data_IF_840077291424
#
_entry.id   IF_840077291424
#
_cell.length_a   1.000
_cell.length_b   1.000
_cell.length_c   1.000
_cell.angle_alpha   90.00
_cell.angle_beta   90.00
_cell.angle_gamma   90.00
#
_symmetry.space_group_name_H-M   'P 1'
#
loop_
_entity.id
_entity.type
_entity.pdbx_description
1 polymer ?
#
# COMPACT_ATOMS: atom_id res chain seq x y z
N UNK A 1 61.07 -5.55 19.94
CA UNK A 1 60.70 -4.67 20.10
C UNK A 1 59.95 -4.18 21.19
N UNK A 2 58.99 -4.84 21.70
CA UNK A 2 59.04 -4.68 23.76
C UNK A 2 59.26 -3.33 24.11
N UNK A 3 58.12 -2.92 24.45
CA UNK A 3 57.86 -1.85 25.52
C UNK A 3 56.06 -1.10 25.43
N UNK A 4 55.25 -1.89 26.39
CA UNK A 4 55.33 -2.11 27.56
C UNK A 4 55.63 -0.66 28.26
N UNK A 5 54.62 -0.07 29.02
CA UNK A 5 54.69 0.62 30.21
C UNK A 5 53.66 0.54 31.34
N UNK A 6 53.52 0.06 32.39
CA UNK A 6 52.64 -0.35 33.34
C UNK A 6 53.13 1.13 34.79
N UNK A 7 52.00 0.72 35.19
CA UNK A 7 52.39 1.72 36.73
C UNK A 7 51.15 2.69 37.36
N UNK A 8 50.20 1.99 37.86
CA UNK A 8 50.05 2.24 39.42
C UNK A 8 50.37 3.44 40.42
N UNK A 9 49.08 3.59 41.01
CA UNK A 9 48.78 3.34 42.64
C UNK A 9 47.69 4.20 42.47
N UNK A 10 46.76 3.79 43.79
CA UNK A 10 46.77 3.93 45.49
C UNK A 10 46.26 4.80 45.84
N UNK A 11 45.55 5.74 46.41
CA UNK A 11 44.70 4.79 47.55
C UNK A 11 44.04 6.15 48.84
N UNK A 12 42.61 6.03 49.06
CA UNK A 12 42.57 6.41 50.46
C UNK A 12 40.79 5.59 50.48
N UNK A 13 40.98 5.32 51.54
CA UNK A 13 39.48 4.74 52.35
C UNK A 13 39.68 5.82 53.77
N UNK A 14 38.89 6.57 53.83
CA UNK A 14 38.41 6.51 55.32
C UNK A 14 37.02 6.49 55.69
N UNK A 15 36.53 5.85 56.42
CA UNK A 15 35.17 5.51 57.49
C UNK A 15 35.14 6.31 58.55
N UNK A 16 33.69 6.33 58.79
CA UNK A 16 33.23 6.15 60.30
C UNK A 16 32.33 6.36 60.56
N UNK A 17 31.57 5.50 61.65
CA UNK A 17 30.28 5.26 61.62
C UNK A 17 29.06 6.16 62.38
N UNK A 18 27.72 6.13 62.60
CA UNK A 18 26.46 5.43 62.69
C UNK A 18 26.23 7.04 64.04
N UNK A 19 24.94 7.22 63.53
CA UNK A 19 24.20 7.93 64.62
C UNK A 19 22.55 8.04 64.13
N UNK A 20 21.25 7.63 64.85
CA UNK A 20 20.51 7.98 64.43
C UNK A 20 18.97 8.91 64.65
N UNK A 21 17.87 8.88 64.11
CA UNK A 21 16.62 8.91 64.48
C UNK A 21 16.03 10.55 63.90
N UNK A 22 15.31 10.86 62.80
CA UNK A 22 14.82 11.98 62.61
C UNK A 22 13.76 11.94 61.50
N UNK A 23 12.28 11.53 62.42
CA UNK A 23 11.03 10.93 60.86
C UNK A 23 10.67 12.59 60.40
N UNK A 24 10.58 12.87 59.09
CA UNK A 24 9.74 13.39 58.37
C UNK A 24 8.81 13.24 57.34
N UNK A 25 7.63 12.67 57.78
CA UNK A 25 7.04 13.03 56.64
C UNK A 25 6.47 13.98 55.30
N UNK A 26 6.78 13.28 53.90
CA UNK A 26 7.13 14.04 53.16
C UNK A 26 6.88 12.90 51.52
N UNK A 27 5.67 13.07 51.19
CA UNK A 27 5.59 11.57 50.30
C UNK A 27 5.87 12.49 48.89
N UNK A 28 6.75 12.05 48.57
CA UNK A 28 7.17 11.64 47.02
C UNK A 28 5.91 11.21 46.37
N UNK A 29 5.44 11.22 45.50
CA UNK A 29 4.24 10.56 44.58
C UNK A 29 5.53 10.00 43.35
N UNK A 30 5.26 8.84 43.13
CA UNK A 30 5.93 7.62 42.35
C UNK A 30 4.85 7.97 40.96
N UNK A 31 4.98 9.28 40.28
CA UNK A 31 4.71 9.21 38.89
C UNK A 31 5.27 8.18 38.14
N UNK A 32 4.93 7.02 38.27
CA UNK A 32 4.91 6.10 37.42
C UNK A 32 4.18 6.49 36.09
N UNK A 33 4.68 7.08 34.53
CA UNK A 33 4.07 7.61 33.66
C UNK A 33 3.63 6.29 33.19
N UNK A 34 2.02 5.60 33.31
CA UNK A 34 1.43 4.88 32.57
C UNK A 34 1.26 5.49 31.32
N UNK A 35 2.27 4.57 30.30
CA UNK A 35 2.06 4.72 28.92
C UNK A 35 0.64 4.35 28.71
N UNK A 36 -0.22 5.25 27.71
CA UNK A 36 -1.33 5.42 27.61
C UNK A 36 -1.53 3.69 26.85
N UNK A 37 -2.44 2.75 27.47
CA UNK A 37 -2.35 1.43 26.45
C UNK A 37 -3.17 1.40 25.39
N UNK A 38 -2.15 1.22 24.84
CA UNK A 38 -2.42 1.11 23.20
C UNK A 38 -3.79 0.19 22.91
N UNK A 39 -4.48 0.54 22.58
CA UNK A 39 -5.54 -0.51 22.08
C UNK A 39 -5.45 -1.54 21.96
N UNK A 40 -4.98 -2.71 22.52
CA UNK A 40 -4.54 -4.17 22.42
C UNK A 40 -5.06 -5.05 20.87
N UNK A 41 -5.23 -4.27 19.98
CA UNK A 41 -5.38 -5.04 18.28
C UNK A 41 -4.31 -6.05 18.25
N UNK A 42 -5.19 -7.81 17.97
CA UNK A 42 -4.14 -8.72 17.62
C UNK A 42 -2.87 -7.78 16.93
N UNK A 43 -1.89 -8.34 17.54
CA UNK A 43 -0.58 -8.37 16.63
C UNK A 43 -0.71 -9.57 15.76
N UNK A 44 -0.55 -9.37 14.08
CA UNK A 44 -0.73 -10.69 13.27
C UNK A 44 1.10 -11.02 13.44
N UNK A 45 1.26 -12.25 13.31
CA UNK A 45 2.70 -12.52 13.52
C UNK A 45 3.32 -11.80 12.22
N UNK A 46 4.92 -11.09 12.77
CA UNK A 46 5.28 -10.02 12.04
C UNK A 46 6.03 -10.89 11.00
N UNK A 47 6.34 -12.16 11.30
CA UNK A 47 7.47 -13.17 10.22
C UNK A 47 6.89 -14.23 9.69
N UNK A 48 7.25 -14.44 8.50
CA UNK A 48 6.40 -15.81 7.89
C UNK A 48 6.81 -17.02 8.43
N UNK A 49 7.76 -17.37 9.22
CA UNK A 49 8.31 -18.28 10.25
C UNK A 49 7.27 -18.42 11.40
N UNK A 50 6.85 -17.30 11.66
CA UNK A 50 5.63 -17.10 13.04
C UNK A 50 4.23 -17.79 12.53
N UNK A 51 4.15 -17.41 11.50
CA UNK A 51 2.29 -17.94 10.59
C UNK A 51 1.98 -19.41 11.19
N UNK A 52 0.65 -19.08 11.48
CA UNK A 52 -0.06 -20.26 12.30
C UNK A 52 -0.86 -20.86 11.73
N UNK A 53 -1.05 -22.24 11.09
CA UNK A 53 -2.48 -22.56 10.06
C UNK A 53 -3.49 -22.65 10.47
N UNK A 54 -4.54 -22.89 9.47
CA UNK A 54 -4.84 -22.06 8.22
C UNK A 54 -5.09 -20.48 8.73
N UNK A 55 -3.82 -19.52 7.91
CA UNK A 55 -4.13 -18.40 8.37
C UNK A 55 -4.72 -17.94 6.76
N UNK A 56 -5.13 -16.64 6.63
CA UNK A 56 -6.09 -15.69 5.71
C UNK A 56 -5.14 -15.03 5.02
N UNK A 57 -4.95 -15.27 3.63
CA UNK A 57 -4.19 -14.09 3.05
C UNK A 57 -5.53 -13.67 1.97
N UNK A 58 -5.61 -12.10 2.37
CA UNK A 58 -6.46 -11.11 2.41
C UNK A 58 -6.27 -11.01 0.49
N UNK A 59 -6.62 -11.52 -0.29
CA UNK A 59 -6.41 -11.23 -1.79
C UNK A 59 -6.62 -9.90 -2.16
N UNK A 60 -5.76 -9.21 -2.59
CA UNK A 60 -5.81 -7.91 -3.01
C UNK A 60 -6.12 -6.81 -2.18
N UNK A 61 -6.10 -7.49 -0.62
CA UNK A 61 -6.66 -6.43 0.29
C UNK A 61 -8.20 -6.67 0.35
N UNK A 62 -8.45 -7.88 0.27
CA UNK A 62 -10.21 -8.08 0.81
C UNK A 62 -11.04 -7.64 -0.68
N UNK A 63 -10.79 -7.43 -2.02
CA UNK A 63 -11.27 -7.31 -3.21
C UNK A 63 -12.63 -7.15 -3.06
N UNK A 64 -13.56 -8.22 -2.53
CA UNK A 64 -15.05 -7.57 -2.61
C UNK A 64 -15.13 -6.66 -1.04
N UNK A 65 -14.85 -6.10 -0.49
CA UNK A 65 -14.91 -5.30 0.80
C UNK A 65 -14.50 -3.77 0.40
N UNK A 66 -13.23 -4.03 0.12
CA UNK A 66 -12.55 -2.96 -0.13
C UNK A 66 -12.28 -2.62 -1.76
N UNK A 67 -11.51 -1.60 -2.26
CA UNK A 67 -10.97 -1.41 -3.19
C UNK A 67 -10.18 -2.51 -3.06
N UNK A 68 -9.71 -2.96 -4.55
CA UNK A 68 -8.35 -4.01 -5.08
C UNK A 68 -7.37 -2.91 -4.68
N UNK A 69 -6.06 -3.96 -4.07
CA UNK A 69 -4.71 -3.09 -3.83
C UNK A 69 -4.85 -1.69 -3.26
N UNK A 70 -5.77 -1.48 -2.95
CA UNK A 70 -5.69 -0.04 -1.56
C UNK A 70 -5.20 -0.13 -0.44
N UNK A 71 -4.52 0.83 0.17
CA UNK A 71 -4.13 0.99 1.23
C UNK A 71 -4.65 0.77 2.71
N UNK A 72 -6.58 1.07 2.00
CA UNK A 72 -7.14 0.97 3.36
C UNK A 72 -7.11 -0.24 3.34
N UNK A 73 -8.07 -1.35 2.23
CA UNK A 73 -7.67 -2.76 2.27
C UNK A 73 -6.68 -3.33 3.07
N UNK A 74 -5.63 -3.11 2.86
CA UNK A 74 -4.61 -3.83 3.12
C UNK A 74 -4.19 -3.45 4.56
N UNK A 75 -4.74 -1.81 5.37
CA UNK A 75 -4.74 -1.75 6.67
C UNK A 75 -5.70 -2.28 7.07
N UNK A 76 -6.91 -2.74 7.03
CA UNK A 76 -8.18 -2.98 7.37
C UNK A 76 -7.80 -4.75 7.60
N UNK A 77 -7.52 -5.49 6.32
CA UNK A 77 -6.97 -7.02 6.89
C UNK A 77 -6.07 -7.02 7.58
N UNK A 78 -5.10 -6.32 8.09
CA UNK A 78 -3.97 -6.36 8.35
C UNK A 78 -4.83 -5.90 10.42
N UNK A 79 -5.15 -5.04 10.65
CA UNK A 79 -6.33 -4.67 11.56
C UNK A 79 -6.68 -5.95 11.81
N UNK A 80 -7.24 -6.22 11.03
CA UNK A 80 -8.27 -7.83 11.71
C UNK A 80 -7.78 -9.04 11.80
N UNK A 81 -6.44 -9.35 11.50
CA UNK A 81 -5.85 -10.43 12.00
C UNK A 81 -5.34 -11.40 10.32
N UNK A 82 -5.28 -11.08 8.96
CA UNK A 82 -5.09 -11.48 8.28
C UNK A 82 -3.71 -10.74 7.55
N UNK A 83 -3.54 -11.60 6.35
CA UNK A 83 -1.68 -11.53 5.91
C UNK A 83 -2.36 -10.24 4.75
N UNK A 84 -2.18 -9.14 4.92
CA UNK A 84 -2.27 -8.65 3.15
C UNK A 84 -1.60 -9.35 2.16
N UNK A 85 -2.39 -9.21 0.80
CA UNK A 85 -2.01 -9.65 -0.46
C UNK A 85 -2.34 -9.21 -1.23
N UNK A 86 -0.57 -8.50 -2.13
CA UNK A 86 -0.61 -7.46 -3.35
C UNK A 86 -0.25 -7.96 -4.27
N UNK A 87 -0.54 -7.40 -5.55
CA UNK A 87 0.18 -7.22 -7.08
C UNK A 87 1.03 -6.17 -7.49
N UNK A 88 2.14 -6.90 -7.35
CA UNK A 88 3.33 -5.70 -8.30
C UNK A 88 3.33 -5.76 -9.51
N UNK A 89 3.34 -4.91 -10.37
CA UNK A 89 3.62 -4.26 -11.51
C UNK A 89 4.55 -2.94 -11.65
N UNK A 90 5.06 -3.09 -12.70
CA UNK A 90 6.45 -2.32 -12.92
C UNK A 90 5.76 -0.83 -14.13
N UNK A 91 6.24 0.43 -13.25
CA UNK A 91 6.03 1.73 -14.21
C UNK A 91 7.06 1.10 -15.48
N UNK A 92 7.06 2.82 -16.12
CA UNK A 92 7.97 2.09 -17.62
C UNK A 92 9.56 3.13 -16.77
N UNK A 93 9.70 3.58 -15.44
CA UNK A 93 11.12 3.92 -14.83
C UNK A 93 11.81 2.61 -13.69
N UNK A 94 10.78 1.60 -13.73
CA UNK A 94 10.63 0.33 -13.02
C UNK A 94 10.24 0.58 -11.62
N UNK A 95 9.28 1.95 -11.20
CA UNK A 95 9.00 1.81 -9.73
C UNK A 95 8.07 0.72 -9.76
N UNK A 96 8.25 -0.16 -8.53
CA UNK A 96 7.00 -0.83 -8.17
C UNK A 96 5.70 -0.14 -7.77
N UNK A 97 4.36 -0.94 -8.38
CA UNK A 97 3.63 -0.13 -8.08
C UNK A 97 2.15 -1.22 -7.85
N UNK A 98 1.34 -1.20 -7.19
CA UNK A 98 0.14 -2.07 -6.47
C UNK A 98 -1.04 -2.34 -8.16
N UNK A 99 -1.13 -3.04 -8.64
CA UNK A 99 -1.92 -3.68 -9.58
C UNK A 99 -2.33 -4.93 -10.14
N UNK A 100 -3.42 -5.86 -10.62
CA UNK A 100 -3.75 -7.23 -10.47
C UNK A 100 -3.83 -7.55 -12.12
N UNK A 101 -3.69 -6.01 -12.56
CA UNK A 101 -4.00 -6.41 -14.34
C UNK A 101 -2.50 -5.95 -15.20
N UNK A 102 -2.04 -6.31 -15.97
CA UNK A 102 -0.80 -5.48 -16.52
C UNK A 102 -1.33 -4.03 -17.50
N UNK A 103 -2.23 -3.86 -17.26
CA UNK A 103 -3.32 -2.30 -18.00
C UNK A 103 -4.08 -2.00 -16.81
N UNK A 104 -3.82 -0.10 -16.87
CA UNK A 104 -4.88 0.38 -16.16
C UNK A 104 -6.35 0.00 -16.14
N UNK A 105 -6.74 -0.40 -16.94
CA UNK A 105 -8.11 0.44 -17.76
C UNK A 105 -9.54 -0.14 -16.78
N UNK A 106 -9.00 -1.74 -16.45
CA UNK A 106 -10.63 -2.53 -15.30
C UNK A 106 -10.25 -1.51 -13.96
N UNK A 107 -9.46 -0.69 -13.55
CA UNK A 107 -9.09 -0.61 -11.96
C UNK A 107 -8.70 0.78 -11.49
N UNK A 108 -8.30 1.55 -12.53
CA UNK A 108 -7.53 2.60 -12.64
C UNK A 108 -8.42 3.80 -13.28
N UNK A 109 -8.68 5.10 -12.60
CA UNK A 109 -8.87 6.46 -12.91
C UNK A 109 -7.99 7.22 -12.84
N UNK A 110 -7.97 8.12 -14.29
CA UNK A 110 -6.87 9.22 -14.60
C UNK A 110 -6.14 8.68 -15.31
N UNK A 111 -5.67 7.07 -15.80
CA UNK A 111 -4.86 6.78 -16.73
C UNK A 111 -5.23 5.29 -17.43
N UNK A 112 -4.71 5.06 -18.27
CA UNK A 112 -5.31 4.17 -19.21
C UNK A 112 -3.78 3.19 -20.01
N UNK A 113 -4.20 1.78 -20.78
CA UNK A 113 -3.23 1.15 -21.27
C UNK A 113 -2.36 0.94 -20.34
N UNK A 114 -1.01 0.26 -20.66
CA UNK A 114 -0.30 -0.69 -19.68
C UNK A 114 0.51 -0.04 -19.29
N UNK A 115 0.64 -0.60 -17.72
CA UNK A 115 1.34 -0.25 -16.47
C UNK A 115 2.99 -0.06 -16.90
N UNK A 116 3.38 -0.58 -17.61
CA UNK A 116 5.02 -0.20 -17.77
C UNK A 116 5.11 0.81 -18.94
N UNK A 117 4.03 1.33 -19.80
CA UNK A 117 4.01 2.94 -20.10
C UNK A 117 3.52 3.91 -19.65
N UNK A 118 3.37 3.55 -18.24
CA UNK A 118 2.95 4.71 -16.97
C UNK A 118 4.04 5.38 -16.37
N UNK A 119 4.45 6.84 -16.51
CA UNK A 119 5.12 7.37 -15.41
C UNK A 119 4.77 7.64 -14.12
N UNK A 120 5.48 7.64 -13.00
CA UNK A 120 5.35 7.74 -11.14
C UNK A 120 4.56 8.81 -11.36
N UNK A 121 4.40 10.00 -11.93
CA UNK A 121 3.58 11.09 -11.83
C UNK A 121 2.68 10.87 -12.40
N UNK A 122 2.20 9.96 -13.41
CA UNK A 122 0.63 9.99 -14.04
C UNK A 122 0.47 8.56 -12.54
N UNK A 123 1.02 8.35 -12.34
CA UNK A 123 0.75 6.66 -10.90
C UNK A 123 0.40 7.66 -9.73
N UNK A 124 0.55 8.52 -9.40
CA UNK A 124 0.81 9.40 -8.45
C UNK A 124 -0.39 10.09 -8.29
N UNK A 125 -0.66 10.67 -9.22
CA UNK A 125 -2.19 11.27 -9.44
C UNK A 125 -3.57 10.34 -10.14
N UNK A 126 -3.34 9.27 -10.24
CA UNK A 126 -4.18 8.02 -10.40
C UNK A 126 -5.18 7.79 -9.07
N UNK A 127 -6.49 7.43 -9.23
CA UNK A 127 -6.71 6.60 -8.38
C UNK A 127 -7.66 5.37 -9.17
N UNK A 128 -8.12 4.37 -8.03
CA UNK A 128 -8.10 3.30 -7.58
C UNK A 128 -9.64 2.98 -7.83
N UNK A 129 -10.62 2.72 -8.56
CA UNK A 129 -11.58 2.64 -8.76
C UNK A 129 -12.24 2.09 -7.11
N UNK A 130 -13.10 2.53 -6.85
CA UNK A 130 -13.52 1.94 -5.24
C UNK A 130 -15.29 1.46 -5.60
N UNK A 131 -15.36 0.42 -6.18
CA UNK A 131 -17.12 -0.03 -5.48
C UNK A 131 -18.36 0.41 -4.30
N UNK A 132 -17.09 0.43 -3.30
CA UNK A 132 -17.57 0.79 -2.41
C UNK A 132 -17.62 1.81 -1.77
N UNK A 133 -17.45 2.84 -2.39
CA UNK A 133 -17.26 4.44 -1.82
C UNK A 133 -16.63 4.78 -2.91
N UNK A 134 -15.36 6.00 -2.23
CA UNK A 134 -15.02 7.04 -3.07
C UNK A 134 -13.21 6.59 -3.80
N UNK A 135 -13.11 6.83 -4.32
CA UNK A 135 -12.18 6.27 -5.18
C UNK A 135 -10.73 6.28 -4.11
N UNK A 136 -9.76 5.20 -4.02
CA UNK A 136 -9.10 5.52 -3.42
C UNK A 136 -7.40 5.93 -4.13
N UNK A 137 -6.37 6.39 -3.86
CA UNK A 137 -5.25 6.58 -4.32
C UNK A 137 -4.98 5.28 -4.70
N UNK A 138 -3.83 5.58 -5.72
CA UNK A 138 -2.95 4.43 -6.63
C UNK A 138 -1.80 4.20 -5.27
N UNK A 139 -1.24 2.99 -5.57
CA UNK A 139 -0.46 2.68 -4.23
C UNK A 139 0.95 2.26 -4.48
N UNK A 140 1.79 2.75 -4.57
CA UNK A 140 3.58 2.17 -4.67
C UNK A 140 3.69 1.06 -3.69
N UNK A 141 4.54 0.31 -3.86
CA UNK A 141 4.48 -0.90 -2.56
C UNK A 141 5.87 -0.46 -1.65
N UNK A 142 6.27 0.50 -2.03
CA UNK A 142 7.16 1.32 -0.83
C UNK A 142 6.36 1.43 -0.09
N UNK A 143 5.36 2.26 0.00
CA UNK A 143 4.19 2.97 0.65
C UNK A 143 3.48 1.58 1.39
N UNK A 144 3.16 0.75 1.31
CA UNK A 144 2.63 -0.40 2.15
C UNK A 144 3.97 -1.16 2.94
N UNK A 145 5.05 -1.33 2.54
CA UNK A 145 6.46 -1.65 3.24
C UNK A 145 6.70 -0.59 4.51
N UNK A 146 6.61 1.07 4.26
CA UNK A 146 6.61 1.68 5.44
C UNK A 146 5.31 1.70 6.28
N UNK A 147 4.06 1.45 6.03
CA UNK A 147 2.90 1.20 6.55
C UNK A 147 2.68 -0.05 7.55
N UNK A 148 2.99 -1.63 6.76
CA UNK A 148 2.57 -2.73 7.27
C UNK A 148 3.66 -3.42 7.57
N UNK A 149 5.03 -3.36 6.69
CA UNK A 149 5.88 -4.64 7.22
C UNK A 149 6.47 -5.08 8.84
N UNK A 150 6.32 -3.69 9.29
CA UNK A 150 6.55 -4.26 11.18
C UNK A 150 5.34 -4.54 11.60
N UNK A 151 4.06 -4.95 11.06
CA UNK A 151 2.92 -5.05 11.94
C UNK A 151 2.18 -5.97 11.40
N UNK A 152 2.32 -6.52 10.49
CA UNK A 152 2.16 -7.56 10.01
C UNK A 152 2.85 -8.68 8.60
N UNK A 153 2.45 -9.61 8.58
CA UNK A 153 2.88 -10.54 7.18
C UNK A 153 2.38 -10.34 6.02
N UNK A 154 2.83 -9.66 4.77
CA UNK A 154 3.05 -9.22 3.93
C UNK A 154 3.08 -10.35 2.32
N UNK A 155 1.89 -10.95 1.72
CA UNK A 155 2.21 -11.40 0.96
C UNK A 155 2.44 -10.80 -1.07
N UNK A 156 2.90 -9.79 -1.51
CA UNK A 156 2.78 -9.62 -2.49
C UNK A 156 3.26 -10.78 -3.56
N UNK A 157 2.62 -10.60 -4.69
CA UNK A 157 3.09 -10.94 -6.15
C UNK A 157 3.66 -10.65 -6.93
N UNK A 158 5.06 -10.51 -7.26
CA UNK A 158 5.36 -10.69 -8.31
C UNK A 158 5.01 -10.85 -10.05
N UNK A 159 4.22 -10.21 -10.65
CA UNK A 159 3.67 -10.52 -11.80
C UNK A 159 4.63 -10.84 -12.81
N UNK A 160 4.32 -12.26 -13.69
CA UNK A 160 5.49 -12.53 -14.60
C UNK A 160 5.74 -11.84 -16.10
N UNK A 161 6.96 -11.56 -16.54
CA UNK A 161 7.03 -11.03 -17.82
C UNK A 161 7.97 -9.55 -17.14
N UNK A 162 8.33 -9.27 -15.93
CA UNK A 162 9.00 -8.60 -15.46
C UNK A 162 10.48 -8.77 -15.80
N UNK A 163 11.14 -7.79 -16.14
CA UNK A 163 12.92 -8.05 -16.29
C UNK A 163 13.48 -8.88 -14.50
N UNK A 164 14.66 -9.19 -14.88
CA UNK A 164 15.48 -9.64 -13.97
C UNK A 164 15.72 -8.41 -13.27
N UNK A 165 15.99 -6.91 -13.50
CA UNK A 165 16.40 -5.68 -12.76
C UNK A 165 14.91 -5.23 -11.87
N UNK A 166 13.99 -5.97 -12.16
CA UNK A 166 12.86 -5.68 -11.57
C UNK A 166 12.49 -6.33 -9.84
N UNK A 167 12.80 -7.77 -10.51
CA UNK A 167 12.67 -8.29 -9.29
C UNK A 167 13.38 -8.43 -8.18
N UNK A 168 15.21 -7.81 -9.08
CA UNK A 168 16.21 -7.06 -8.01
C UNK A 168 15.96 -5.75 -7.31
N UNK A 169 15.18 -5.15 -7.58
CA UNK A 169 14.91 -3.97 -7.33
C UNK A 169 13.70 -3.86 -6.05
N UNK A 170 12.84 -5.41 -6.09
CA UNK A 170 12.32 -5.56 -5.28
C UNK A 170 12.80 -5.85 -4.44
N UNK A 171 13.44 -7.13 -4.30
CA UNK A 171 14.33 -8.08 -3.57
C UNK A 171 14.74 -6.63 -2.53
N UNK A 172 15.55 -5.95 -3.64
CA UNK A 172 16.33 -4.62 -2.72
C UNK A 172 15.81 -3.93 -1.69
N UNK A 173 14.35 -3.51 -2.42
CA UNK A 173 13.22 -2.58 -1.79
C UNK A 173 12.77 -3.18 -0.48
N UNK A 174 12.64 -4.46 -0.19
CA UNK A 174 12.34 -5.19 1.11
C UNK A 174 13.54 -5.35 2.20
N UNK A 175 14.92 -5.48 1.65
CA UNK A 175 15.75 -5.44 2.53
C UNK A 175 15.96 -3.94 3.34
N UNK A 176 15.94 -3.37 2.25
CA UNK A 176 16.01 -1.67 2.80
C UNK A 176 15.19 -1.29 3.48
N UNK A 177 14.04 -1.91 3.67
CA UNK A 177 12.67 -1.65 4.75
C UNK A 177 12.99 -2.89 5.71
N UNK A 178 13.61 -3.13 5.87
CA UNK A 178 14.20 -4.41 6.94
C UNK A 178 12.79 -5.31 6.84
N UNK A 179 12.17 -5.89 5.75
CA UNK A 179 11.09 -6.30 5.81
C UNK A 179 11.16 -7.77 4.88
N UNK A 180 12.33 -8.28 5.04
CA UNK A 180 12.99 -9.90 4.75
C UNK A 180 11.81 -10.65 5.12
N UNK A 181 11.76 -11.09 6.44
CA UNK A 181 10.91 -11.89 7.48
C UNK A 181 9.37 -11.76 7.26
N UNK A 182 9.37 -10.43 7.18
CA UNK A 182 7.96 -9.82 7.30
C UNK A 182 6.94 -10.09 6.10
N UNK A 183 7.96 -10.98 4.56
CA UNK A 183 6.78 -10.88 3.28
C UNK A 183 7.47 -12.14 3.07
N UNK A 184 6.43 -12.96 2.56
CA UNK A 184 6.10 -14.28 1.09
C UNK A 184 5.62 -13.61 -0.02
N UNK A 185 7.22 -13.73 -0.45
CA UNK A 185 6.60 -13.16 -2.00
C UNK A 185 6.37 -13.89 -2.78
N UNK A 186 5.09 -14.04 -3.83
CA UNK A 186 4.70 -15.01 -4.33
C UNK A 186 5.01 -14.88 -6.15
N UNK A 187 5.06 -15.70 -6.80
CA UNK A 187 4.99 -15.62 -7.84
C UNK A 187 4.36 -17.35 -8.85
N UNK A 188 4.01 -16.63 -10.59
CA UNK A 188 3.67 -18.33 -11.42
C UNK A 188 5.07 -18.08 -12.05
N UNK A 189 5.96 -17.52 -12.09
CA UNK A 189 7.52 -17.79 -12.72
C UNK A 189 8.29 -18.23 -11.73
N UNK A 190 8.52 -19.32 -12.12
CA UNK A 190 9.46 -20.32 -11.24
C UNK A 190 10.87 -19.62 -10.60
N UNK A 191 11.36 -19.03 -11.78
CA UNK A 191 12.76 -18.53 -11.49
C UNK A 191 12.92 -16.85 -10.70
N UNK A 192 11.64 -16.15 -11.07
CA UNK A 192 11.26 -15.45 -9.51
C UNK A 192 11.72 -15.99 -8.58
N UNK A 193 10.88 -16.90 -8.24
CA UNK A 193 10.86 -17.74 -7.01
C UNK A 193 12.19 -17.97 -6.32
N UNK A 194 12.82 -18.68 -7.69
CA UNK A 194 14.51 -18.82 -7.03
C UNK A 194 15.27 -17.65 -6.71
N UNK A 195 15.16 -16.73 -7.53
CA UNK A 195 15.91 -15.41 -7.50
C UNK A 195 15.74 -14.95 -6.04
N UNK A 196 14.41 -14.78 -5.71
CA UNK A 196 14.02 -13.96 -4.37
C UNK A 196 14.20 -15.43 -3.25
N UNK A 197 14.36 -16.56 -3.63
CA UNK A 197 14.67 -17.51 -2.12
C UNK A 197 16.15 -17.55 -2.09
N UNK A 198 17.05 -17.00 -3.10
CA UNK A 198 18.32 -16.71 -2.99
C UNK A 198 18.69 -15.78 -1.74
N UNK A 199 18.05 -14.58 -2.49
CA UNK A 199 18.15 -13.47 -1.83
C UNK A 199 18.36 -13.64 -0.24
N UNK A 200 17.57 -15.04 0.17
CA UNK A 200 17.19 -15.37 1.77
C UNK A 200 15.66 -14.27 2.25
N UNK A 201 14.60 -14.05 1.23
CA UNK A 201 13.35 -13.70 1.23
C UNK A 201 12.73 -15.09 0.91
N UNK A 202 11.10 -15.40 1.99
CA UNK A 202 10.41 -16.80 2.21
C UNK A 202 9.64 -16.19 0.38
N UNK A 203 9.51 -17.59 -0.30
CA UNK A 203 9.13 -17.73 -1.38
C UNK A 203 7.79 -18.75 -1.28
N UNK A 204 6.68 -18.28 -2.04
CA UNK A 204 5.82 -19.06 -2.60
C UNK A 204 5.73 -19.34 -3.98
N UNK A 205 5.62 -20.38 -4.31
CA UNK A 205 5.62 -21.09 -5.96
C UNK A 205 4.28 -21.24 -5.88
N UNK A 206 3.76 -20.23 -7.40
CA UNK A 206 1.88 -20.23 -7.64
C UNK A 206 1.69 -21.57 -8.89
N UNK A 207 1.25 -22.16 -8.70
CA UNK A 207 0.38 -23.25 -9.94
C UNK A 207 -1.12 -23.08 -10.18
N UNK A 208 -1.30 -23.29 -11.66
CA UNK A 208 -2.66 -23.90 -12.26
C UNK A 208 -2.65 -25.20 -12.52
N UNK A 209 -3.74 -25.58 -12.02
CA UNK A 209 -4.17 -27.20 -12.75
C UNK A 209 -3.60 -28.38 -11.56
N UNK A 210 -3.11 -29.13 -12.03
CA UNK A 210 -1.94 -30.43 -11.18
C UNK A 210 -0.81 -29.63 -11.39
N UNK A 211 -0.64 -30.70 -10.24
CA UNK A 211 0.82 -30.23 -9.02
C UNK A 211 1.56 -31.33 -10.35
N UNK A 212 2.36 -30.57 -11.26
CA UNK A 212 3.46 -31.17 -11.95
C UNK A 212 4.26 -32.13 -10.86
N UNK A 213 4.24 -33.57 -11.50
CA UNK A 213 5.18 -34.39 -11.16
C UNK A 213 6.90 -33.68 -10.90
N UNK A 214 7.60 -34.76 -10.06
CA UNK A 214 8.63 -33.85 -9.41
C UNK A 214 8.89 -32.38 -8.84
N UNK A 215 7.79 -31.61 -8.82
CA UNK A 215 7.54 -30.14 -8.20
C UNK A 215 8.00 -29.97 -6.69
N UNK A 216 7.69 -30.72 -5.97
CA UNK A 216 7.80 -31.10 -4.53
C UNK A 216 9.72 -31.48 -4.34
N UNK A 217 10.51 -31.65 -5.12
CA UNK A 217 11.69 -32.66 -5.32
C UNK A 217 12.47 -31.01 -5.45
N UNK A 218 11.95 -30.56 -6.70
CA UNK A 218 12.45 -29.38 -6.97
C UNK A 218 12.26 -28.05 -5.56
N UNK A 219 10.84 -27.92 -5.31
CA UNK A 219 10.79 -27.09 -4.96
C UNK A 219 11.87 -27.14 -3.20
N UNK A 220 11.82 -29.06 -2.43
CA UNK A 220 12.84 -28.59 -1.25
C UNK A 220 14.40 -28.24 -2.13
N UNK A 221 14.82 -28.50 -2.93
CA UNK A 221 16.25 -28.57 -3.22
C UNK A 221 16.45 -27.33 -3.22
N UNK A 222 15.17 -26.39 -3.75
CA UNK A 222 15.60 -24.95 -4.10
C UNK A 222 15.07 -24.07 -2.27
N UNK A 223 14.87 -24.95 -1.64
CA UNK A 223 14.23 -24.19 0.09
C UNK A 223 13.22 -23.26 -0.69
N UNK A 224 12.30 -23.69 -1.81
CA UNK A 224 11.25 -23.19 -2.12
C UNK A 224 10.18 -23.75 -0.53
N UNK A 225 9.70 -23.27 0.39
CA UNK A 225 9.26 -23.55 1.59
C UNK A 225 7.26 -23.62 1.33
N UNK A 226 7.21 -22.94 0.06
CA UNK A 226 5.34 -22.78 -0.11
C UNK A 226 5.03 -23.36 -1.37
N UNK A 227 3.93 -23.69 -1.75
CA UNK A 227 3.12 -23.67 -3.07
C UNK A 227 1.61 -23.29 -2.37
N UNK A 228 1.27 -22.53 -3.57
CA UNK A 228 -0.21 -21.78 -4.42
C UNK A 228 -1.24 -22.31 -5.11
N UNK A 229 -1.55 -23.02 -4.90
CA UNK A 229 -1.80 -24.17 -5.77
C UNK A 229 -3.68 -23.15 -6.40
N UNK A 230 -3.94 -23.35 -7.53
CA UNK A 230 -5.44 -23.39 -7.64
C UNK A 230 -6.09 -23.94 -6.75
N UNK A 231 -7.66 -23.38 -6.10
CA UNK A 231 -8.46 -23.96 -5.78
C UNK A 231 -9.40 -25.25 -6.69
N UNK A 232 -8.90 -25.16 -7.89
CA UNK A 232 -9.46 -26.37 -8.14
C UNK A 232 -8.34 -27.80 -8.69
N UNK A 233 -7.14 -27.38 -7.89
CA UNK A 233 -6.00 -28.98 -8.11
C UNK A 233 -6.77 -29.68 -7.37
N UNK A 234 -6.48 -31.31 -7.44
CA UNK A 234 -6.85 -32.47 -7.05
C UNK A 234 -6.48 -32.28 -5.64
N UNK A 235 -7.70 -32.38 -4.69
CA UNK A 235 -7.61 -32.58 -2.84
C UNK A 235 -6.69 -33.61 -2.52
N UNK A 236 -6.11 -34.72 -3.43
CA UNK A 236 -4.98 -35.79 -3.08
C UNK A 236 -3.94 -35.51 -3.46
N UNK A 237 -3.46 -34.35 -4.64
CA UNK A 237 -2.42 -34.22 -4.80
C UNK A 237 -1.91 -32.91 -3.48
N UNK A 238 -3.07 -31.89 -3.10
CA UNK A 238 -2.68 -31.13 -2.02
C UNK A 238 -2.10 -31.96 -1.04
N UNK A 239 -3.04 -33.03 -0.54
CA UNK A 239 -2.54 -34.07 0.47
C UNK A 239 -1.01 -33.97 0.66
N UNK A 240 -0.54 -34.99 -0.63
CA UNK A 240 0.52 -35.30 -1.09
C UNK A 240 1.75 -34.21 -0.63
N UNK A 241 1.43 -33.61 -1.30
CA UNK A 241 2.10 -32.18 -1.37
C UNK A 241 2.31 -31.50 0.60
N UNK A 242 1.50 -31.30 1.32
CA UNK A 242 1.70 -31.60 2.95
C UNK A 242 2.21 -32.35 3.61
N UNK A 243 1.56 -33.25 2.73
CA UNK A 243 2.67 -34.87 3.67
C UNK A 243 4.01 -34.80 3.07
N UNK A 244 4.34 -33.98 2.12
CA UNK A 244 5.87 -33.96 1.69
C UNK A 244 6.75 -32.94 2.79
N UNK A 245 6.02 -31.77 3.70
CA UNK A 245 6.82 -31.04 4.32
C UNK A 245 6.48 -29.72 3.83
N UNK A 246 5.74 -29.76 2.65
CA UNK A 246 5.61 -28.29 2.06
C UNK A 246 4.47 -27.17 2.44
N UNK A 247 4.67 -26.62 2.32
CA UNK A 247 3.46 -25.68 3.00
C UNK A 247 2.40 -25.30 2.08
N UNK A 248 1.22 -25.45 1.69
CA UNK A 248 -0.05 -25.10 1.52
C UNK A 248 -0.99 -23.96 1.21
N UNK A 249 -0.84 -23.17 0.14
CA UNK A 249 -2.32 -21.65 0.53
C UNK A 249 -2.48 -21.95 -0.77
N UNK A 250 -3.81 -22.37 -0.48
CA UNK A 250 -4.52 -22.46 -2.18
C UNK A 250 -5.52 -21.18 -2.33
N UNK A 251 -5.82 -20.87 -3.78
CA UNK A 251 -6.12 -19.70 -4.39
C UNK A 251 -7.21 -19.94 -5.32
N UNK A 252 -8.28 -19.04 -5.38
CA UNK A 252 -9.00 -17.89 -4.02
C UNK A 252 -10.23 -18.51 -3.76
N UNK A 253 -10.26 -19.13 -2.69
CA UNK A 253 -11.46 -19.76 -1.84
C UNK A 253 -12.67 -18.60 -1.96
N UNK A 254 -13.54 -19.12 -2.12
CA UNK A 254 -14.97 -18.39 -1.89
C UNK A 254 -15.75 -18.12 -0.93
N UNK A 255 -15.89 -19.25 -0.50
CA UNK A 255 -16.97 -19.50 1.06
C UNK A 255 -16.34 -20.15 2.00
N UNK A 256 -16.96 -20.21 3.24
CA UNK A 256 -16.37 -21.00 4.59
C UNK A 256 -16.70 -22.62 3.78
N UNK A 257 -17.66 -22.46 2.88
CA UNK A 257 -18.44 -24.35 2.55
C UNK A 257 -16.80 -24.92 1.98
N UNK A 258 -16.22 -23.92 0.98
CA UNK A 258 -14.67 -24.44 0.44
C UNK A 258 -13.71 -24.40 1.18
N UNK A 259 -13.86 -23.58 2.60
CA UNK A 259 -12.97 -24.18 3.16
C UNK A 259 -13.07 -25.28 3.94
N UNK A 260 -14.22 -25.53 4.57
CA UNK A 260 -14.31 -26.89 5.33
C UNK A 260 -13.65 -28.28 4.55
N UNK A 261 -13.49 -27.70 3.25
CA UNK A 261 -13.27 -29.20 2.05
C UNK A 261 -11.75 -29.19 1.94
N UNK A 262 -11.10 -28.16 2.09
CA UNK A 262 -9.72 -28.33 2.11
C UNK A 262 -8.76 -29.31 3.27
N UNK A 263 -7.88 -30.01 2.71
CA UNK A 263 -7.22 -30.88 3.45
C UNK A 263 -6.38 -30.35 4.78
N UNK A 264 -6.78 -31.31 5.74
CA UNK A 264 -6.48 -30.86 7.24
C UNK A 264 -4.49 -30.50 7.12
N UNK A 265 -4.24 -29.49 7.57
CA UNK A 265 -2.80 -29.18 7.32
C UNK A 265 -2.24 -28.37 6.01
N UNK A 266 -3.59 -27.80 5.28
CA UNK A 266 -3.38 -26.72 4.73
C UNK A 266 -2.95 -25.25 5.50
N UNK A 267 -1.92 -24.30 5.38
CA UNK A 267 -1.37 -23.76 5.97
C UNK A 267 -1.88 -22.34 6.03
N UNK A 268 -2.35 -22.18 4.38
CA UNK A 268 -3.25 -20.61 4.41
C UNK A 268 -3.98 -20.76 3.30
N UNK A 269 -4.62 -19.89 2.47
CA UNK A 269 -5.34 -19.80 1.72
C UNK A 269 -6.18 -18.46 1.46
N UNK A 270 -6.27 -18.04 0.50
CA UNK A 270 -6.46 -16.53 -0.22
C UNK A 270 -7.87 -16.04 -0.33
N UNK A 271 -8.29 -15.56 0.59
CA UNK A 271 -9.97 -14.86 -0.02
C UNK A 271 -10.40 -13.55 -0.64
N UNK A 272 -10.87 -13.28 -1.14
CA UNK A 272 -11.76 -11.90 -1.93
C UNK A 272 -12.23 -11.10 -0.54
N UNK A 273 -13.24 -12.27 0.49
CA UNK A 273 -13.68 -11.77 1.39
C UNK A 273 -12.79 -12.71 2.75
N UNK A 274 -11.74 -12.23 3.09
CA UNK A 274 -11.50 -12.54 4.38
C UNK A 274 -12.06 -13.06 5.98
N UNK A 275 -13.00 -11.94 5.85
CA UNK A 275 -13.92 -11.87 6.29
C UNK A 275 -14.82 -12.86 7.24
N UNK A 276 -15.43 -13.49 6.08
CA UNK A 276 -17.05 -14.02 5.50
C UNK A 276 -16.28 -15.40 5.15
N UNK A 277 -14.94 -15.57 4.44
CA UNK A 277 -14.38 -16.77 3.91
C UNK A 277 -14.03 -18.29 5.58
N UNK A 278 -13.43 -16.93 6.40
CA UNK A 278 -13.41 -17.99 7.48
C UNK A 278 -14.58 -18.64 8.35
N UNK A 279 -14.33 -19.66 9.09
CA UNK A 279 -14.92 -20.77 9.64
C UNK A 279 -14.99 -20.51 11.17
N UNK A 280 -14.57 -19.76 11.82
CA UNK A 280 -14.37 -18.64 12.59
C UNK A 280 -15.04 -17.94 13.01
N UNK A 281 -15.97 -17.48 13.81
CA UNK A 281 -16.56 -16.60 13.86
C UNK A 281 -15.42 -15.22 14.51
N UNK A 282 -15.25 -14.30 14.04
CA UNK A 282 -14.46 -13.37 14.06
C UNK A 282 -14.59 -12.91 15.64
N UNK A 283 -13.79 -12.45 16.96
CA UNK A 283 -14.15 -11.81 17.78
C UNK A 283 -14.54 -10.23 17.26
N UNK A 284 -15.92 -9.85 17.39
CA UNK A 284 -16.45 -9.01 16.94
C UNK A 284 -15.89 -7.37 16.76
N UNK A 285 -15.34 -7.31 15.55
CA UNK A 285 -14.79 -5.85 15.65
C UNK A 285 -15.81 -5.02 15.14
N UNK A 286 -16.63 -4.28 16.25
CA UNK A 286 -17.89 -3.22 16.13
C UNK A 286 -17.32 -2.67 14.67
N UNK A 287 -18.04 -2.25 13.96
CA UNK A 287 -18.08 -1.48 12.91
C UNK A 287 -17.44 0.10 14.00
N UNK A 288 -16.45 0.36 13.11
CA UNK A 288 -15.95 1.85 13.69
C UNK A 288 -17.10 2.81 13.55
N UNK A 289 -18.05 3.56 14.59
CA UNK A 289 -18.95 4.84 14.42
C UNK A 289 -18.58 5.57 13.13
N UNK A 290 -19.64 6.26 12.40
CA UNK A 290 -19.56 6.63 11.58
C UNK A 290 -18.92 8.03 11.72
N UNK A 291 -17.85 8.64 11.04
CA UNK A 291 -17.03 9.82 11.38
C UNK A 291 -18.18 11.03 11.63
N UNK A 292 -18.07 11.54 12.76
CA UNK A 292 -19.20 12.36 13.40
C UNK A 292 -19.26 13.34 12.30
N UNK A 293 -20.76 14.24 11.94
CA UNK A 293 -21.11 15.13 11.44
C UNK A 293 -20.42 16.29 11.56
N UNK A 294 -19.44 16.66 10.28
CA UNK A 294 -18.91 17.96 10.73
C UNK A 294 -19.50 19.20 11.67
N UNK A 295 -18.94 19.37 12.11
CA UNK A 295 -19.72 20.62 12.61
C UNK A 295 -20.56 21.85 12.05
N UNK A 296 -21.48 22.36 12.21
CA UNK A 296 -22.42 22.89 11.55
C UNK A 296 -21.58 24.16 11.24
N UNK A 297 -21.38 25.42 10.80
CA UNK A 297 -20.67 26.49 10.79
C UNK A 297 -21.58 27.33 11.14
N UNK A 298 -20.82 27.51 12.19
CA UNK A 298 -21.98 28.90 13.54
C UNK A 298 -22.40 30.01 12.38
N UNK A 299 -24.00 30.10 12.84
CA UNK A 299 -24.66 30.98 12.36
C UNK A 299 -23.90 32.19 12.22
N UNK A 300 -23.87 32.93 10.90
CA UNK A 300 -23.60 34.62 10.64
C UNK A 300 -24.18 35.30 11.86
N UNK A 301 -23.31 36.25 12.42
CA UNK A 301 -24.36 37.50 13.35
C UNK A 301 -24.87 37.97 12.12
N UNK A 302 -25.92 38.07 12.58
CA UNK A 302 -27.40 39.37 12.73
C UNK A 302 -26.33 40.39 11.94
N UNK A 303 -26.83 41.22 10.75
CA UNK A 303 -26.72 42.58 10.67
C UNK A 303 -26.99 43.42 11.65
N UNK A 304 -26.52 44.20 11.73
CA UNK A 304 -26.65 45.17 12.78
C UNK A 304 -27.65 46.60 12.12
N UNK A 305 -28.59 46.88 13.17
CA UNK A 305 -29.67 47.45 12.33
C UNK A 305 -29.04 48.75 11.93
N UNK A 306 -29.55 49.00 10.39
CA UNK A 306 -29.19 50.30 9.70
C UNK A 306 -30.22 51.37 10.22
N UNK A 307 -29.69 52.25 10.28
CA UNK A 307 -30.04 53.65 10.83
C UNK A 307 -31.30 54.40 10.35
N UNK A 308 -31.67 55.00 10.38
CA UNK A 308 -32.95 55.48 10.30
C UNK A 308 -32.51 56.96 9.32
N UNK A 309 -32.70 56.51 7.59
CA UNK A 309 -32.71 57.83 7.19
C UNK A 309 -33.56 59.19 7.41
N UNK A 310 -33.02 60.15 7.45
CA UNK A 310 -33.99 61.27 7.49
C UNK A 310 -34.57 61.62 6.64
N UNK A 311 -35.73 62.38 6.82
CA UNK A 311 -37.07 62.85 5.03
C UNK A 311 -36.59 63.64 4.16
N UNK A 312 -36.51 63.27 2.88
CA UNK A 312 -35.73 63.84 2.13
C UNK A 312 -36.41 65.30 1.23
N UNK A 313 -36.14 66.48 1.43
CA UNK A 313 -36.65 67.56 0.83
C UNK A 313 -37.05 67.31 -0.42
N UNK A 314 -38.44 68.31 -1.13
CA UNK A 314 -39.39 68.07 -2.10
C UNK A 314 -38.11 68.84 -3.03
N UNK A 315 -38.67 68.54 -4.65
CA UNK A 315 -37.81 68.88 -5.82
C UNK A 315 -38.34 70.47 -6.56
N UNK A 316 -37.20 70.69 -6.65
CA UNK A 316 -36.74 72.11 -7.09
C UNK A 316 -37.00 71.79 -9.16
N UNK A 317 -37.74 72.36 -9.77
CA UNK A 317 -37.57 72.06 -11.26
C UNK A 317 -36.55 72.80 -11.43
N UNK A 318 -35.40 72.52 -12.73
CA UNK A 318 -34.85 73.18 -13.50
C UNK A 318 -34.80 72.39 -14.91
N UNK A 319 -34.75 73.13 -16.07
CA UNK A 319 -34.94 72.74 -17.13
C UNK A 319 -33.72 72.74 -17.82
N UNK A 320 -33.84 71.87 -19.09
CA UNK A 320 -32.41 71.85 -20.21
C UNK A 320 -31.56 71.52 -20.40
N UNK A 321 -31.13 70.49 -21.52
CA UNK A 321 -31.27 70.29 -23.15
C UNK A 321 -30.63 69.25 -23.21
N UNK A 322 -31.06 68.52 -24.36
CA UNK A 322 -30.77 67.58 -25.04
C UNK A 322 -29.72 67.73 -26.03
N UNK A 323 -28.27 66.72 -26.11
CA UNK A 323 -27.71 66.50 -27.16
C UNK A 323 -27.22 65.11 -27.80
N UNK A 324 -27.96 64.69 -29.18
CA UNK A 324 -27.96 63.29 -29.50
C UNK A 324 -26.28 63.64 -30.34
N UNK A 325 -24.70 62.48 -30.53
CA UNK A 325 -24.85 62.59 -31.72
C UNK A 325 -23.23 61.65 -30.94
N UNK A 326 -22.76 60.82 -32.03
CA UNK A 326 -22.90 59.98 -33.33
C UNK A 326 -21.96 59.01 -32.68
N UNK A 327 -22.17 57.87 -34.37
CA UNK A 327 -21.55 56.57 -34.81
C UNK A 327 -19.89 56.85 -35.13
N UNK A 328 -19.36 55.82 -35.42
CA UNK A 328 -18.65 55.83 -36.97
C UNK A 328 -16.98 56.23 -36.84
N UNK A 329 -16.28 55.40 -36.85
CA UNK A 329 -15.37 55.09 -38.08
C UNK A 329 -14.60 53.95 -38.28
N UNK A 330 -14.42 53.50 -38.97
CA UNK A 330 -14.15 52.13 -39.56
C UNK A 330 -12.77 52.79 -40.92
N UNK A 331 -11.27 52.48 -40.81
CA UNK A 331 -10.70 52.02 -42.18
C UNK A 331 -9.26 51.83 -41.46
N UNK A 332 -8.82 50.68 -42.39
CA UNK A 332 -8.55 50.06 -43.39
C UNK A 332 -8.00 50.46 -44.18
N UNK A 333 -6.19 50.15 -44.53
CA UNK A 333 -5.59 50.00 -45.93
C UNK A 333 -4.14 50.09 -45.34
N UNK A 334 -3.02 49.38 -45.61
CA UNK A 334 -2.92 48.32 -47.19
C UNK A 334 -1.56 47.70 -46.91
N UNK A 335 -1.15 46.39 -47.49
CA UNK A 335 -0.75 46.26 -48.50
C UNK A 335 1.04 46.36 -48.71
N UNK A 336 1.96 45.34 -48.86
CA UNK A 336 2.56 44.69 -50.60
C UNK A 336 3.14 43.42 -49.77
N UNK A 337 2.51 42.75 -50.45
CA UNK A 337 3.13 41.85 -52.09
C UNK A 337 4.85 41.60 -52.22
N UNK A 338 5.26 40.67 -51.64
CA UNK A 338 6.25 39.90 -53.09
C UNK A 338 6.26 38.64 -53.30
N UNK A 339 6.36 38.04 -54.31
CA UNK A 339 6.88 36.69 -54.78
C UNK A 339 7.86 36.09 -55.19
N UNK A 340 8.19 34.65 -55.23
CA UNK A 340 9.24 34.14 -55.36
C UNK A 340 10.20 34.64 -56.75
N UNK A 341 11.03 34.03 -57.25
CA UNK A 341 11.65 32.71 -57.55
C UNK A 341 12.74 31.70 -56.94
N UNK A 342 12.50 29.77 -57.14
CA UNK A 342 13.24 29.33 -57.40
C UNK A 342 14.75 28.92 -56.98
N UNK A 343 15.20 28.15 -56.39
CA UNK A 343 16.65 27.54 -56.69
C UNK A 343 15.81 25.85 -57.03
N UNK A 344 17.04 25.34 -58.03
CA UNK A 344 17.13 24.09 -57.97
C UNK A 344 18.03 22.86 -57.30
N UNK A 345 17.55 22.13 -56.77
CA UNK A 345 18.51 20.95 -56.30
C UNK A 345 18.30 19.67 -57.13
N UNK A 346 18.85 19.14 -57.92
CA UNK A 346 19.07 17.91 -58.23
C UNK A 346 20.89 17.61 -58.56
N UNK A 347 20.99 16.38 -57.37
CA UNK A 347 22.57 15.52 -57.91
C UNK A 347 21.61 13.95 -56.95
N UNK A 348 21.90 13.31 -57.50
CA UNK A 348 22.15 11.44 -56.91
C UNK A 348 23.57 11.37 -56.54
N UNK A 349 23.96 10.46 -55.73
CA UNK A 349 24.97 9.53 -56.08
C UNK A 349 26.08 9.71 -55.11
N UNK A 350 26.47 8.21 -54.60
CA UNK A 350 27.90 7.89 -54.08
C UNK A 350 27.79 7.61 -52.93
N UNK A 351 28.26 6.06 -52.99
CA UNK A 351 29.25 5.84 -51.13
C UNK A 351 29.02 5.75 -50.08
#
# INVERSE_FOLDING_TARGET
>A
MIADFTADRRATRRGFLAGAAGAILGGLSFLASQEPAAAAGMRTATAVSALRGPTIFSHRGGALRYAEESMAGFVASAEAGFCPEMDIQFLADGAPVLCHDSTADRTMIGVSGPIDALTSAQWAAATIRNPFGAPQPAVFFAEVLDRLAATTTLVPEIKTGCSSSDVDRVIAMIKQHGAAASVLVQSFDYAICQRVQRAGIPTLYLIQGSVPAGLVARLKNDRIGWLGPSRATPLAQLEAVIAAGIKVAPYTVKSPEEVTRLPKGVAAYFADDPWTAQTRTPAAVSPKPDPAPKPQPKPKPKPKPKAKAKPKPKPVKSKRKASKAAKKHKNRKKRHTARRPKKRAGTLGGS
#
